data_IF_374854085975
#
_entry.id   IF_374854085975
#
_cell.length_a   1.000
_cell.length_b   1.000
_cell.length_c   1.000
_cell.angle_alpha   90.00
_cell.angle_beta   90.00
_cell.angle_gamma   90.00
#
_symmetry.space_group_name_H-M   'P 1'
#
loop_
_entity.id
_entity.type
_entity.pdbx_description
1 polymer ?
#
# COMPACT_ATOMS: atom_id res chain seq x y z
N UNK A 1 -1.62 8.20 -17.08
CA UNK A 1 -1.38 8.80 -15.84
C UNK A 1 -0.82 10.42 -15.99
N UNK A 2 -1.46 11.37 -15.80
CA UNK A 2 -1.71 12.40 -15.55
C UNK A 2 -1.61 12.83 -13.86
N UNK A 3 -0.76 12.25 -13.16
CA UNK A 3 -1.05 12.59 -12.17
C UNK A 3 -0.06 14.00 -11.40
N UNK A 4 -0.84 15.01 -11.97
CA UNK A 4 -0.55 16.40 -11.65
C UNK A 4 -1.23 17.66 -12.49
N UNK A 5 -2.42 18.13 -12.88
CA UNK A 5 -2.87 19.40 -13.42
C UNK A 5 -1.34 20.49 -13.28
N UNK A 6 -0.76 20.71 -14.35
CA UNK A 6 0.19 21.87 -14.75
C UNK A 6 -1.14 23.16 -15.08
N UNK A 7 -1.48 23.70 -13.77
CA UNK A 7 -2.31 25.05 -13.58
C UNK A 7 -2.33 25.83 -12.44
N UNK A 8 -1.95 26.73 -12.55
CA UNK A 8 -1.39 28.01 -11.72
C UNK A 8 -0.59 28.31 -10.36
N UNK A 9 0.16 28.21 -10.91
CA UNK A 9 1.88 29.36 -10.00
C UNK A 9 1.53 30.63 -10.24
N UNK A 10 0.33 31.74 -10.39
CA UNK A 10 0.21 33.10 -10.72
C UNK A 10 0.77 33.57 -10.02
N UNK A 11 1.96 33.86 -9.07
CA UNK A 11 2.29 34.54 -7.79
C UNK A 11 1.88 36.51 -8.76
N UNK A 12 1.41 37.17 -8.21
CA UNK A 12 0.79 38.19 -8.61
C UNK A 12 2.51 39.48 -8.90
N UNK A 13 2.42 39.89 -10.57
CA UNK A 13 3.25 40.96 -10.35
C UNK A 13 2.21 41.79 -11.81
N UNK A 14 1.53 42.86 -11.61
CA UNK A 14 1.12 44.11 -12.48
C UNK A 14 2.51 44.16 -12.95
N UNK A 15 2.97 44.53 -14.05
CA UNK A 15 2.92 45.76 -14.88
C UNK A 15 3.38 45.37 -16.49
N UNK A 16 2.41 46.38 -17.12
CA UNK A 16 2.73 46.91 -18.79
C UNK A 16 3.21 45.91 -20.01
N UNK A 17 2.31 46.14 -20.75
CA UNK A 17 2.40 46.76 -22.17
C UNK A 17 1.15 46.87 -22.86
N UNK A 18 0.95 47.80 -23.29
CA UNK A 18 0.29 48.50 -24.14
C UNK A 18 0.46 48.33 -25.79
N UNK A 19 -0.29 47.59 -26.36
CA UNK A 19 -0.57 47.48 -27.88
C UNK A 19 -1.73 47.74 -28.49
N UNK A 20 -1.51 48.97 -29.25
CA UNK A 20 -2.85 50.07 -29.90
C UNK A 20 -3.18 48.82 -31.34
N UNK A 21 -4.43 48.97 -31.70
CA UNK A 21 -4.76 48.99 -32.61
C UNK A 21 -4.78 47.76 -34.15
N UNK A 22 -6.12 47.09 -34.48
CA UNK A 22 -6.14 47.32 -35.52
C UNK A 22 -8.13 47.04 -35.93
N UNK A 23 -8.58 48.15 -36.25
CA UNK A 23 -10.01 47.63 -37.09
C UNK A 23 -9.87 46.63 -37.65
N UNK A 24 -10.37 45.72 -38.00
CA UNK A 24 -10.70 44.80 -39.41
C UNK A 24 -11.73 44.21 -39.22
N UNK A 25 -13.04 44.80 -39.80
CA UNK A 25 -14.38 44.44 -40.11
C UNK A 25 -14.02 43.80 -41.69
N UNK A 26 -14.34 42.02 -41.53
CA UNK A 26 -14.31 41.58 -42.05
C UNK A 26 -15.77 40.31 -41.42
N UNK A 27 -16.98 40.42 -42.78
CA UNK A 27 -17.96 39.27 -42.70
C UNK A 27 -17.71 38.55 -41.75
N UNK A 28 -19.14 38.45 -41.09
CA UNK A 28 -19.71 37.40 -40.29
C UNK A 28 -20.16 35.62 -41.40
N UNK A 29 -18.80 35.32 -41.76
CA UNK A 29 -18.86 33.85 -42.31
C UNK A 29 -19.11 33.22 -40.24
N UNK A 30 -20.61 32.73 -40.42
CA UNK A 30 -20.97 31.88 -39.82
C UNK A 30 -19.94 30.78 -39.87
N UNK A 31 -18.41 30.91 -39.40
CA UNK A 31 -18.24 29.48 -39.03
C UNK A 31 -18.94 28.31 -38.52
N UNK A 32 -18.47 27.27 -39.52
CA UNK A 32 -19.69 25.96 -38.66
C UNK A 32 -18.78 25.81 -37.50
N UNK A 33 -19.30 25.66 -36.54
CA UNK A 33 -18.79 25.28 -35.11
C UNK A 33 -18.94 23.64 -34.85
N UNK A 34 -17.74 23.45 -34.57
CA UNK A 34 -17.48 21.93 -34.00
C UNK A 34 -18.55 21.18 -33.20
N UNK A 35 -19.34 20.49 -33.13
CA UNK A 35 -20.26 20.05 -31.89
C UNK A 35 -19.30 19.93 -30.46
N UNK A 36 -18.28 19.74 -30.61
CA UNK A 36 -17.14 19.70 -29.63
C UNK A 36 -17.69 21.44 -29.33
N UNK A 37 -17.01 22.74 -30.09
CA UNK A 37 -16.86 23.85 -29.85
C UNK A 37 -18.66 24.36 -28.69
N UNK A 38 -19.27 23.73 -29.83
CA UNK A 38 -20.79 24.35 -29.35
C UNK A 38 -20.94 23.68 -27.92
N UNK A 39 -20.91 22.54 -27.75
CA UNK A 39 -20.80 21.91 -26.32
C UNK A 39 -19.89 23.11 -24.93
N UNK A 40 -18.79 22.83 -25.15
CA UNK A 40 -18.12 23.80 -24.64
C UNK A 40 -18.39 25.68 -24.53
N UNK A 41 -19.02 26.08 -25.65
CA UNK A 41 -19.26 27.52 -25.53
C UNK A 41 -20.62 27.71 -24.75
N UNK A 42 -21.56 26.37 -25.08
CA UNK A 42 -23.00 26.88 -24.66
C UNK A 42 -23.46 25.87 -23.88
N UNK A 43 -23.76 24.59 -23.84
CA UNK A 43 -24.07 23.28 -22.83
C UNK A 43 -23.58 23.73 -21.85
N UNK A 44 -22.08 23.01 -21.32
CA UNK A 44 -21.50 23.25 -20.47
C UNK A 44 -21.77 24.46 -19.47
N UNK A 45 -21.45 25.64 -19.73
CA UNK A 45 -21.87 26.85 -19.30
C UNK A 45 -23.21 26.66 -18.42
N UNK A 46 -24.17 26.56 -20.06
CA UNK A 46 -25.49 26.63 -19.15
C UNK A 46 -25.92 25.56 -18.28
N UNK A 47 -25.36 24.58 -18.06
CA UNK A 47 -25.30 23.43 -16.95
C UNK A 47 -25.07 23.71 -15.80
N UNK A 48 -23.51 24.47 -15.71
CA UNK A 48 -22.90 25.32 -14.44
C UNK A 48 -23.87 26.30 -13.93
N UNK A 49 -24.54 26.83 -14.73
CA UNK A 49 -25.32 28.44 -14.07
C UNK A 49 -26.09 28.32 -13.20
N UNK A 50 -26.02 29.04 -12.17
CA UNK A 50 -26.57 29.64 -11.30
C UNK A 50 -28.44 29.67 -10.88
N UNK A 51 -28.47 29.99 -12.08
CA UNK A 51 -30.07 31.02 -12.52
C UNK A 51 -31.22 29.76 -12.29
N UNK A 52 -30.80 28.32 -12.02
CA UNK A 52 -32.01 27.51 -11.87
C UNK A 52 -31.22 26.11 -11.59
N UNK A 53 -31.83 25.29 -11.42
CA UNK A 53 -31.72 23.40 -11.84
C UNK A 53 -31.40 23.15 -13.56
N UNK A 54 -30.18 23.12 -13.63
CA UNK A 54 -30.52 22.80 -15.64
C UNK A 54 -31.31 21.74 -16.12
N UNK A 55 -31.52 21.56 -17.23
CA UNK A 55 -32.63 20.78 -17.60
C UNK A 55 -31.65 19.23 -18.45
N UNK A 56 -31.30 18.37 -16.99
CA UNK A 56 -30.17 17.35 -17.29
C UNK A 56 -30.58 16.52 -18.32
N UNK A 57 -31.90 16.38 -18.69
CA UNK A 57 -32.14 15.33 -19.92
C UNK A 57 -31.73 15.92 -21.36
N UNK A 58 -31.17 17.18 -21.46
CA UNK A 58 -30.29 17.78 -22.74
C UNK A 58 -28.88 16.97 -22.76
N UNK A 59 -28.54 16.28 -21.75
CA UNK A 59 -27.47 15.35 -22.06
C UNK A 59 -27.43 14.06 -22.62
N UNK A 60 -28.99 13.86 -22.12
CA UNK A 60 -29.33 11.99 -23.05
C UNK A 60 -28.61 11.94 -24.36
N UNK A 61 -28.48 12.75 -25.37
CA UNK A 61 -28.62 12.72 -27.12
C UNK A 61 -26.55 13.06 -26.85
N UNK A 62 -26.55 14.35 -26.49
CA UNK A 62 -24.86 14.34 -26.75
C UNK A 62 -24.02 13.00 -25.68
N UNK A 63 -24.82 12.57 -24.48
CA UNK A 63 -23.58 10.88 -23.82
C UNK A 63 -23.71 10.08 -25.18
N UNK A 64 -24.60 10.33 -26.18
CA UNK A 64 -24.38 9.20 -27.10
C UNK A 64 -22.97 9.07 -27.87
N UNK A 65 -22.61 10.34 -28.13
CA UNK A 65 -21.26 10.57 -28.71
C UNK A 65 -19.69 10.04 -28.55
N UNK A 66 -19.13 9.58 -29.18
CA UNK A 66 -17.83 9.16 -28.53
C UNK A 66 -17.20 10.35 -28.12
N UNK A 67 -16.27 10.57 -27.14
CA UNK A 67 -15.35 11.21 -26.55
C UNK A 67 -16.30 12.56 -25.78
N UNK A 68 -17.84 12.74 -26.17
CA UNK A 68 -18.41 14.04 -25.08
C UNK A 68 -17.93 13.90 -23.33
N UNK A 69 -18.58 12.50 -23.07
CA UNK A 69 -18.43 11.88 -21.56
C UNK A 69 -16.67 12.96 -21.13
N UNK A 70 -16.01 12.57 -22.16
CA UNK A 70 -14.62 12.93 -21.44
C UNK A 70 -14.41 14.67 -21.49
N UNK A 71 -14.83 15.13 -22.61
CA UNK A 71 -14.68 16.43 -22.74
C UNK A 71 -15.71 17.26 -21.76
N UNK A 72 -16.93 16.50 -21.33
CA UNK A 72 -17.71 17.19 -20.35
C UNK A 72 -16.62 16.95 -18.37
N UNK A 73 -16.33 15.61 -18.24
CA UNK A 73 -15.04 15.75 -16.99
C UNK A 73 -14.11 16.41 -17.02
N UNK A 74 -13.53 16.82 -18.41
CA UNK A 74 -11.90 17.75 -18.19
C UNK A 74 -12.95 19.41 -18.00
N UNK A 75 -13.91 19.40 -18.84
CA UNK A 75 -14.30 20.95 -18.70
C UNK A 75 -14.89 20.72 -17.08
N UNK A 76 -15.67 20.23 -16.72
CA UNK A 76 -16.19 19.90 -15.20
C UNK A 76 -14.83 20.43 -14.36
N UNK A 77 -13.46 19.53 -14.62
CA UNK A 77 -12.67 19.95 -13.39
C UNK A 77 -11.64 21.01 -13.56
N UNK A 78 -11.60 21.92 -14.58
CA UNK A 78 -11.71 23.30 -15.00
C UNK A 78 -12.45 23.90 -15.07
N UNK A 79 -13.61 23.88 -14.97
CA UNK A 79 -14.58 24.75 -14.27
C UNK A 79 -15.13 24.22 -12.73
N UNK A 80 -14.64 23.85 -11.59
CA UNK A 80 -15.14 23.24 -10.42
C UNK A 80 -15.29 24.06 -9.81
N UNK A 81 -14.77 25.64 -9.99
CA UNK A 81 -15.23 26.41 -9.01
C UNK A 81 -17.24 26.86 -9.73
N UNK A 82 -17.42 26.58 -10.45
CA UNK A 82 -18.64 27.11 -11.43
C UNK A 82 -19.21 25.94 -11.40
N UNK A 83 -18.82 24.42 -10.93
CA UNK A 83 -19.65 23.41 -10.88
C UNK A 83 -20.53 23.20 -9.15
N UNK A 84 -19.02 23.83 -8.50
CA UNK A 84 -19.89 24.12 -6.70
C UNK A 84 -21.17 25.00 -6.81
N UNK A 85 -21.14 25.85 -7.48
CA UNK A 85 -22.35 26.76 -7.23
C UNK A 85 -23.25 26.53 -8.17
N UNK A 86 -23.53 25.56 -8.35
CA UNK A 86 -24.59 24.74 -9.25
C UNK A 86 -25.59 23.95 -8.72
N UNK A 87 -26.71 24.35 -8.50
CA UNK A 87 -27.49 23.65 -7.68
C UNK A 87 -28.12 22.06 -8.47
N UNK A 88 -27.07 21.72 -9.26
CA UNK A 88 -26.44 20.44 -9.53
C UNK A 88 -25.51 19.76 -9.95
N UNK A 89 -24.66 20.38 -9.23
CA UNK A 89 -23.65 19.57 -8.92
C UNK A 89 -22.94 18.54 -8.99
N UNK A 90 -23.80 17.64 -8.08
CA UNK A 90 -24.13 16.23 -7.50
C UNK A 90 -24.63 15.86 -8.77
N UNK A 91 -25.34 15.89 -9.02
CA UNK A 91 -26.49 15.08 -10.50
C UNK A 91 -25.34 15.66 -11.80
N UNK A 92 -24.95 16.38 -11.92
CA UNK A 92 -23.77 16.74 -13.35
C UNK A 92 -22.79 15.87 -13.52
N UNK A 93 -22.25 15.22 -12.02
CA UNK A 93 -20.89 14.55 -11.50
C UNK A 93 -21.59 13.53 -12.11
N UNK A 94 -22.69 12.94 -11.53
CA UNK A 94 -23.22 11.51 -11.59
C UNK A 94 -22.99 11.05 -13.12
N UNK A 95 -24.01 12.19 -14.17
CA UNK A 95 -23.74 11.63 -15.77
C UNK A 95 -22.25 11.82 -15.68
N UNK A 96 -21.65 12.51 -15.42
CA UNK A 96 -20.59 12.84 -16.23
C UNK A 96 -19.43 11.16 -15.98
N UNK A 97 -19.34 11.06 -15.09
CA UNK A 97 -18.97 9.85 -14.41
C UNK A 97 -19.45 8.54 -13.92
N UNK A 98 -20.49 8.03 -14.49
CA UNK A 98 -21.48 6.70 -14.70
C UNK A 98 -20.38 6.04 -15.40
N UNK A 99 -20.29 4.82 -14.48
CA UNK A 99 -19.56 3.76 -15.21
C UNK A 99 -18.22 3.59 -15.22
N UNK A 100 -17.61 4.81 -15.13
CA UNK A 100 -16.19 4.83 -14.59
C UNK A 100 -15.45 4.06 -13.81
N UNK A 101 -14.43 3.47 -13.84
CA UNK A 101 -13.73 2.87 -12.82
C UNK A 101 -12.83 3.37 -12.13
N UNK A 102 -12.07 4.72 -12.41
CA UNK A 102 -11.27 5.87 -11.63
C UNK A 102 -11.89 6.83 -11.30
N UNK A 103 -12.04 7.56 -10.42
CA UNK A 103 -12.92 8.95 -9.91
C UNK A 103 -11.72 9.62 -8.78
N UNK A 104 -11.34 10.76 -9.43
CA UNK A 104 -10.42 11.74 -8.63
C UNK A 104 -11.12 12.50 -7.95
N UNK A 105 -11.32 12.61 -6.92
CA UNK A 105 -11.90 13.98 -6.08
C UNK A 105 -10.51 15.17 -5.67
N UNK A 106 -9.73 15.43 -6.31
CA UNK A 106 -9.14 16.41 -6.16
C UNK A 106 -9.14 17.40 -6.37
N UNK A 107 -9.92 17.37 -8.22
CA UNK A 107 -10.57 18.40 -8.32
C UNK A 107 -10.99 19.90 -7.76
N UNK A 108 -12.35 19.32 -6.99
CA UNK A 108 -13.40 19.27 -6.28
C UNK A 108 -13.30 19.95 -4.69
N UNK A 109 -12.62 19.16 -4.28
CA UNK A 109 -11.97 19.39 -2.96
C UNK A 109 -11.71 20.82 -2.48
N UNK A 110 -12.26 21.86 -1.75
CA UNK A 110 -12.77 22.50 -0.95
C UNK A 110 -13.65 23.68 -1.68
N UNK A 111 -14.15 22.87 -2.92
CA UNK A 111 -15.24 24.01 -3.62
C UNK A 111 -16.41 23.31 -3.50
N UNK A 112 -16.39 21.91 -3.28
CA UNK A 112 -17.61 21.54 -3.22
C UNK A 112 -18.37 20.80 -1.75
N UNK A 113 -19.24 20.97 -1.44
CA UNK A 113 -19.22 20.32 0.10
C UNK A 113 -18.87 19.36 0.19
N UNK A 114 -18.77 19.34 1.43
CA UNK A 114 -18.06 17.59 2.05
C UNK A 114 -19.69 16.67 1.57
N UNK A 115 -20.56 17.00 2.31
CA UNK A 115 -22.07 16.33 2.29
C UNK A 115 -22.60 15.78 0.78
N UNK A 116 -22.10 16.75 -0.27
CA UNK A 116 -22.33 16.55 -1.60
C UNK A 116 -21.42 15.73 -2.08
N UNK A 117 -20.03 15.57 -1.64
CA UNK A 117 -18.69 14.53 -2.34
C UNK A 117 -19.36 13.06 -1.55
N UNK A 118 -19.58 13.21 -0.82
CA UNK A 118 -20.26 11.69 0.47
C UNK A 118 -21.79 11.06 -0.84
N UNK A 119 -22.47 12.20 -0.64
CA UNK A 119 -23.93 11.81 -1.18
C UNK A 119 -23.40 11.23 -2.93
N UNK A 120 -22.23 12.38 -3.16
CA UNK A 120 -22.11 11.12 -4.99
C UNK A 120 -21.35 9.82 -4.59
N UNK A 121 -20.68 9.34 -3.69
CA UNK A 121 -19.61 8.65 -3.23
C UNK A 121 -20.54 7.53 -2.98
N UNK A 122 -21.52 7.69 -2.74
CA UNK A 122 -23.13 6.38 -2.34
C UNK A 122 -24.06 6.38 -3.43
N UNK A 123 -23.99 7.41 -4.68
CA UNK A 123 -24.46 7.03 -5.43
C UNK A 123 -24.08 5.50 -6.27
N UNK A 124 -25.03 5.37 -7.14
CA UNK A 124 -25.06 3.96 -8.02
C UNK A 124 -24.16 4.74 -9.54
N UNK A 125 -23.73 5.92 -10.08
CA UNK A 125 -23.03 6.06 -10.62
C UNK A 125 -21.44 6.04 -10.45
N UNK A 126 -21.38 6.05 -8.94
CA UNK A 126 -19.77 5.29 -8.98
C UNK A 126 -19.69 4.22 -8.78
N UNK A 127 -20.80 2.90 -8.50
CA UNK A 127 -20.86 1.64 -8.00
C UNK A 127 -19.58 0.46 -9.27
N UNK A 128 -19.12 1.34 -10.32
CA UNK A 128 -18.36 0.71 -10.79
C UNK A 128 -17.03 1.39 -10.89
N UNK A 129 -16.70 1.95 -9.61
CA UNK A 129 -15.48 3.13 -9.25
C UNK A 129 -14.64 1.28 -8.38
N UNK A 130 -13.29 1.45 -8.96
CA UNK A 130 -12.68 0.80 -8.24
C UNK A 130 -11.35 1.52 -8.05
N UNK A 131 -11.04 2.27 -8.75
CA UNK A 131 -10.10 3.29 -8.18
C UNK A 131 -10.44 4.65 -7.84
N UNK A 132 -10.14 4.64 -6.51
CA UNK A 132 -9.93 6.40 -5.53
C UNK A 132 -8.99 7.28 -5.88
N UNK A 133 -8.72 8.32 -5.82
CA UNK A 133 -7.79 9.25 -5.46
C UNK A 133 -8.47 10.97 -4.91
N UNK A 134 -8.49 10.59 -3.04
CA UNK A 134 -8.54 11.32 -2.30
C UNK A 134 -7.24 12.02 -1.83
N UNK A 135 -6.47 12.47 -2.78
CA UNK A 135 -4.93 13.39 -2.59
C UNK A 135 -5.91 14.53 -2.71
N UNK A 136 -4.81 15.42 -1.50
CA UNK A 136 -4.89 17.01 -1.28
C UNK A 136 -6.25 16.91 -0.19
N UNK A 137 -6.58 16.18 0.35
CA UNK A 137 -7.48 16.72 1.93
C UNK A 137 -6.30 16.77 2.96
N UNK A 138 -6.02 17.86 3.31
CA UNK A 138 -5.14 18.68 4.42
C UNK A 138 -5.78 18.23 5.61
N UNK A 139 -7.14 17.70 5.97
CA UNK A 139 -7.41 17.78 7.34
C UNK A 139 -8.74 16.64 7.54
N UNK A 140 -8.51 15.64 7.28
CA UNK A 140 -9.67 14.22 7.34
C UNK A 140 -10.18 14.12 8.69
N UNK A 141 -9.87 14.64 9.88
CA UNK A 141 -10.49 14.55 10.84
C UNK A 141 -12.16 15.26 10.42
N UNK A 142 -12.62 16.00 9.72
CA UNK A 142 -13.92 16.96 9.95
C UNK A 142 -14.40 16.12 8.15
N UNK A 143 -13.35 15.30 7.09
CA UNK A 143 -14.41 14.37 6.49
C UNK A 143 -14.71 13.24 6.62
N UNK A 144 -15.41 13.53 7.83
CA UNK A 144 -16.42 11.91 8.22
C UNK A 144 -17.14 11.44 7.39
N UNK A 145 -18.09 12.18 7.12
CA UNK A 145 -19.30 12.05 5.73
C UNK A 145 -18.10 11.01 4.63
N UNK A 146 -17.56 11.61 3.59
CA UNK A 146 -16.58 10.86 2.40
C UNK A 146 -16.15 9.77 3.10
N UNK A 147 -15.63 9.22 4.33
CA UNK A 147 -14.51 8.38 4.54
C UNK A 147 -15.62 7.39 4.82
N UNK A 148 -17.15 7.58 5.54
CA UNK A 148 -18.29 6.59 5.69
C UNK A 148 -18.95 6.19 4.66
N UNK A 149 -18.76 6.98 3.57
CA UNK A 149 -19.44 6.81 1.95
C UNK A 149 -18.23 5.12 1.00
N UNK A 150 -16.88 6.00 1.43
CA UNK A 150 -15.73 5.04 0.87
C UNK A 150 -16.22 3.50 0.46
N UNK A 151 -16.55 2.72 2.18
CA UNK A 151 -16.04 1.15 2.40
C UNK A 151 -17.19 0.74 1.32
N UNK A 152 -18.28 1.11 0.94
CA UNK A 152 -19.45 0.42 0.06
C UNK A 152 -19.10 0.38 -1.08
N UNK A 153 -17.69 1.38 -1.81
CA UNK A 153 -17.66 0.64 -3.29
C UNK A 153 -16.92 -0.52 -3.51
N UNK A 154 -16.02 -1.21 -2.52
CA UNK A 154 -15.23 -2.37 -2.39
C UNK A 154 -13.99 -2.22 -3.59
N UNK A 155 -13.01 -0.91 -3.34
CA UNK A 155 -12.35 -0.53 -3.70
C UNK A 155 -11.04 -1.53 -4.05
N UNK A 156 -10.30 -1.45 -5.29
CA UNK A 156 -9.00 -2.09 -5.94
C UNK A 156 -8.13 -1.18 -5.61
N UNK A 157 -8.12 0.67 -5.76
CA UNK A 157 -6.81 1.54 -5.39
C UNK A 157 -7.90 2.54 -4.47
N UNK A 158 -6.89 2.81 -3.51
CA UNK A 158 -7.15 3.95 -3.06
C UNK A 158 -6.02 4.87 -3.36
N UNK A 159 -5.98 6.12 -3.06
CA UNK A 159 -4.59 7.17 -3.16
C UNK A 159 -5.27 8.34 -2.44
N UNK A 160 -4.52 8.55 -1.14
CA UNK A 160 -4.37 9.61 -0.20
C UNK A 160 -2.78 10.17 -0.10
N UNK A 161 -2.83 10.71 -1.19
CA UNK A 161 -0.99 11.78 -1.20
C UNK A 161 -1.60 13.39 -0.45
N UNK A 162 -0.42 13.01 -0.08
CA UNK A 162 -0.57 14.60 0.90
C UNK A 162 0.45 15.63 -0.01
N UNK A 163 -0.15 17.01 -0.26
CA UNK A 163 0.58 18.05 -1.01
C UNK A 163 1.92 18.17 -0.82
N UNK A 164 3.31 18.09 -1.90
CA UNK A 164 4.56 18.70 -1.59
C UNK A 164 4.94 19.35 -0.96
N UNK A 165 4.05 20.70 -0.72
CA UNK A 165 4.35 21.93 -0.14
C UNK A 165 3.88 21.93 1.72
N UNK A 166 3.28 20.68 2.05
CA UNK A 166 2.67 20.67 3.39
C UNK A 166 4.53 21.01 4.20
N UNK A 167 3.90 21.91 5.29
CA UNK A 167 4.96 22.26 6.36
C UNK A 167 4.98 20.77 7.18
N UNK A 168 4.14 20.02 7.27
CA UNK A 168 4.31 18.60 8.19
C UNK A 168 3.69 17.54 7.73
N UNK A 169 4.44 16.29 8.18
CA UNK A 169 3.63 15.39 7.77
C UNK A 169 3.02 14.83 9.19
N UNK A 170 1.41 14.49 8.60
CA UNK A 170 0.40 14.56 9.93
C UNK A 170 -0.11 12.83 9.66
N UNK A 171 1.11 12.11 10.17
CA UNK A 171 1.08 10.25 9.96
C UNK A 171 -0.45 10.23 10.98
N UNK A 172 -0.72 10.87 12.10
CA UNK A 172 -1.29 10.22 13.01
C UNK A 172 -2.80 10.66 12.29
N UNK A 173 -3.24 12.04 11.44
CA UNK A 173 -4.21 12.08 11.03
C UNK A 173 -5.19 11.02 10.09
N UNK A 174 -3.48 10.40 9.22
CA UNK A 174 -3.86 9.66 8.31
C UNK A 174 -4.10 8.06 8.54
N UNK A 175 -3.15 8.06 10.34
CA UNK A 175 -3.56 6.81 10.87
C UNK A 175 -5.26 6.55 10.83
N UNK A 176 -5.83 7.56 11.81
CA UNK A 176 -6.94 7.91 12.20
C UNK A 176 -8.07 7.56 10.95
N UNK A 177 -7.78 8.15 9.52
CA UNK A 177 -9.04 7.97 8.54
C UNK A 177 -8.96 6.39 8.15
N UNK A 178 -7.43 5.90 7.97
CA UNK A 178 -7.42 4.01 7.89
C UNK A 178 -8.29 3.48 8.93
N UNK A 179 -8.13 3.89 10.26
CA UNK A 179 -8.83 2.93 10.94
C UNK A 179 -9.99 3.12 10.69
N UNK A 180 -10.46 4.33 10.55
CA UNK A 180 -12.37 4.75 10.07
C UNK A 180 -12.39 4.18 8.90
N UNK A 181 -12.19 4.24 8.46
CA UNK A 181 -12.34 3.22 6.74
C UNK A 181 -12.61 1.97 7.12
N UNK A 182 -11.82 0.94 7.96
CA UNK A 182 -11.31 -0.16 8.46
C UNK A 182 -12.96 -0.33 9.36
N UNK A 183 -13.00 0.55 10.38
CA UNK A 183 -14.51 0.54 11.09
C UNK A 183 -15.23 0.53 10.58
N UNK A 184 -15.76 0.82 9.30
CA UNK A 184 -16.84 0.95 8.59
C UNK A 184 -17.09 0.25 7.29
N UNK A 185 -16.26 -0.83 7.19
CA UNK A 185 -16.08 -1.66 6.50
C UNK A 185 -16.60 -2.81 6.69
N UNK A 186 -17.12 -3.83 6.25
CA UNK A 186 -17.99 -5.34 6.84
C UNK A 186 -16.60 -6.82 5.82
N UNK A 187 -15.68 -5.95 5.00
CA UNK A 187 -14.72 -6.48 4.18
C UNK A 187 -13.23 -5.55 4.25
N UNK A 188 -12.57 -6.31 3.53
CA UNK A 188 -11.61 -5.75 3.01
C UNK A 188 -12.07 -4.95 2.38
N UNK A 189 -11.90 -3.01 2.50
CA UNK A 189 -11.95 -1.95 2.28
C UNK A 189 -11.17 -2.04 0.66
N UNK A 190 -10.07 -2.31 0.60
CA UNK A 190 -9.15 -2.13 -0.51
C UNK A 190 -8.67 -3.46 -0.86
N UNK A 191 -9.24 -4.07 -2.15
CA UNK A 191 -8.61 -5.34 -2.38
C UNK A 191 -7.15 -5.41 -3.19
N UNK A 192 -6.35 -4.44 -3.68
CA UNK A 192 -5.28 -4.28 -4.57
C UNK A 192 -4.04 -3.60 -3.43
N UNK A 193 -4.44 -1.99 -3.54
CA UNK A 193 -3.66 -0.94 -3.75
C UNK A 193 -3.90 -0.01 -2.88
N UNK A 194 -3.31 0.62 -1.26
CA UNK A 194 -3.45 1.80 -1.17
C UNK A 194 -2.22 2.71 -0.98
N UNK A 195 -2.32 3.82 -1.33
CA UNK A 195 -1.30 4.65 -1.47
C UNK A 195 -1.20 5.86 -0.89
N UNK A 196 -0.07 5.70 0.31
CA UNK A 196 -0.22 7.04 1.76
C UNK A 196 1.02 7.83 1.49
N UNK A 197 0.59 8.94 1.02
CA UNK A 197 1.73 10.02 0.96
C UNK A 197 2.94 10.37 2.10
N UNK A 198 1.93 9.99 3.32
CA UNK A 198 2.70 10.49 4.86
C UNK A 198 3.72 9.09 5.23
N UNK A 199 3.29 7.39 4.83
CA UNK A 199 3.82 6.76 4.94
C UNK A 199 5.42 6.42 3.65
N UNK A 200 5.23 6.88 2.45
CA UNK A 200 6.33 7.37 1.45
C UNK A 200 7.66 8.21 2.57
N UNK A 201 6.93 9.36 3.22
CA UNK A 201 8.01 10.70 3.87
C UNK A 201 8.49 9.99 5.40
N UNK A 202 7.67 9.20 5.53
CA UNK A 202 7.98 8.87 7.09
C UNK A 202 8.69 7.63 6.93
N UNK A 203 8.75 6.52 5.54
CA UNK A 203 9.85 5.60 5.40
C UNK A 203 11.16 6.65 4.75
N UNK A 204 11.28 7.53 4.56
CA UNK A 204 12.64 8.58 4.09
C UNK A 204 13.00 8.77 5.30
N UNK A 205 12.34 9.49 6.12
CA UNK A 205 12.79 10.32 7.63
C UNK A 205 13.39 8.71 8.65
N UNK A 206 13.15 7.37 8.34
CA UNK A 206 13.29 6.46 9.09
C UNK A 206 12.12 6.61 10.43
N UNK A 207 11.09 7.15 10.47
CA UNK A 207 10.09 7.67 11.16
C UNK A 207 9.49 6.25 12.16
N UNK A 208 8.92 5.53 12.81
CA UNK A 208 7.78 4.59 12.77
C UNK A 208 6.65 5.52 12.87
N UNK A 209 5.49 5.33 12.23
CA UNK A 209 4.05 6.24 12.37
C UNK A 209 3.06 5.46 12.50
N UNK A 210 2.91 3.93 12.40
CA UNK A 210 1.90 3.08 12.61
C UNK A 210 2.59 3.11 14.45
N UNK A 211 1.30 3.42 15.40
CA UNK A 211 1.25 3.13 16.76
C UNK A 211 1.42 1.57 16.77
N UNK A 212 1.77 1.33 18.09
CA UNK A 212 1.98 -0.27 18.61
C UNK A 212 0.45 -0.95 18.68
N UNK A 213 0.79 -2.17 18.03
CA UNK A 213 -0.43 -2.69 17.73
C UNK A 213 -1.69 -3.19 18.58
N UNK A 214 -1.71 -3.00 20.04
CA UNK A 214 -2.31 -2.84 20.94
C UNK A 214 -3.52 -1.33 20.87
N UNK A 215 -3.03 -0.46 20.07
CA UNK A 215 -3.91 0.66 19.23
C UNK A 215 -4.41 0.86 18.61
N UNK A 216 -4.07 -0.42 17.39
CA UNK A 216 -4.47 -0.30 16.25
C UNK A 216 -5.63 -1.03 16.34
N UNK A 217 -6.55 -1.07 16.88
CA UNK A 217 -8.25 -1.73 16.80
C UNK A 217 -8.10 -2.89 15.54
N UNK A 218 -9.20 -3.75 15.94
CA UNK A 218 -9.29 -5.29 15.14
C UNK A 218 -9.07 -4.97 13.86
N UNK A 219 -10.24 -4.04 13.27
CA UNK A 219 -10.69 -4.13 12.22
C UNK A 219 -9.49 -3.86 10.45
N UNK A 220 -8.75 -2.90 11.42
CA UNK A 220 -7.77 -2.59 10.19
C UNK A 220 -7.06 -3.91 9.79
N UNK A 221 -6.61 -4.74 10.32
CA UNK A 221 -6.10 -6.55 10.26
C UNK A 221 -7.11 -6.94 9.01
N UNK A 222 -8.30 -6.84 8.74
CA UNK A 222 -8.94 -7.29 7.82
C UNK A 222 -8.60 -7.17 6.63
N UNK A 223 -7.62 -6.07 6.23
CA UNK A 223 -7.49 -5.28 5.00
C UNK A 223 -5.82 -5.38 4.76
N UNK A 224 -5.08 -5.65 5.78
CA UNK A 224 -3.67 -5.69 5.88
C UNK A 224 -3.31 -6.61 7.21
N UNK A 225 -3.39 -7.79 6.84
CA UNK A 225 -3.44 -8.89 8.17
C UNK A 225 -1.97 -9.57 8.35
N UNK A 226 -0.54 -8.93 7.43
CA UNK A 226 0.53 -9.27 8.06
C UNK A 226 1.08 -8.62 8.70
N UNK A 227 1.87 -8.64 9.94
CA UNK A 227 2.24 -8.04 10.93
C UNK A 227 3.92 -7.91 10.87
N UNK A 228 4.20 -9.22 10.53
CA UNK A 228 5.20 -9.11 10.03
C UNK A 228 6.15 -10.33 9.48
N UNK A 229 7.39 -10.54 9.51
CA UNK A 229 8.32 -11.53 9.05
C UNK A 229 8.91 -12.37 9.48
N UNK A 230 9.15 -13.22 10.17
CA UNK A 230 10.08 -14.32 10.65
C UNK A 230 11.15 -15.07 9.32
N UNK A 231 12.54 -14.54 9.23
CA UNK A 231 12.92 -15.31 8.78
C UNK A 231 14.09 -16.04 8.79
N UNK A 232 13.96 -17.51 9.24
CA UNK A 232 15.35 -18.80 9.41
C UNK A 232 15.91 -18.66 7.98
N UNK A 233 17.47 -18.84 7.99
CA UNK A 233 17.77 -19.03 6.96
C UNK A 233 19.53 -19.47 7.34
N UNK A 234 20.10 -19.37 6.32
CA UNK A 234 22.04 -20.07 6.48
C UNK A 234 22.29 -19.11 5.33
N UNK A 235 23.49 -18.27 6.28
CA UNK A 235 24.32 -16.92 5.68
C UNK A 235 25.46 -18.02 5.06
N UNK A 236 25.34 -18.36 3.77
CA UNK A 236 26.72 -18.36 3.25
C UNK A 236 27.45 -17.53 2.88
N UNK A 237 28.66 -17.45 4.26
CA UNK A 237 29.76 -16.44 3.87
C UNK A 237 30.88 -17.17 3.01
N UNK A 238 30.56 -16.76 1.90
CA UNK A 238 32.07 -16.59 0.85
C UNK A 238 32.74 -15.47 1.09
N UNK A 239 33.91 -16.11 1.16
CA UNK A 239 35.02 -15.52 1.51
C UNK A 239 35.66 -14.42 0.66
N UNK A 240 34.96 -13.14 0.07
CA UNK A 240 35.39 -12.55 -0.96
C UNK A 240 35.82 -10.69 -0.66
N UNK A 241 34.85 -10.53 -0.02
CA UNK A 241 35.15 -9.27 0.59
C UNK A 241 35.01 -9.65 2.31
N UNK A 242 35.78 -10.09 3.10
CA UNK A 242 36.32 -9.59 3.88
C UNK A 242 36.83 -8.63 4.56
N UNK A 243 36.58 -7.27 4.65
CA UNK A 243 37.80 -6.46 5.04
C UNK A 243 39.00 -6.86 6.16
N UNK A 244 40.01 -7.13 5.54
CA UNK A 244 41.16 -8.38 6.59
C UNK A 244 41.80 -7.92 7.72
N UNK A 245 40.55 -7.89 8.67
CA UNK A 245 41.39 -7.56 9.89
C UNK A 245 40.57 -8.36 11.46
N UNK A 246 40.26 -9.96 10.89
CA UNK A 246 39.59 -11.14 11.75
C UNK A 246 40.32 -12.50 11.31
N UNK A 247 40.75 -12.97 11.65
CA UNK A 247 41.59 -14.86 11.71
C UNK A 247 40.39 -15.27 11.44
N UNK A 248 40.36 -15.97 10.32
CA UNK A 248 39.31 -18.04 10.08
C UNK A 248 38.34 -18.03 11.32
N UNK A 249 37.24 -17.09 11.14
CA UNK A 249 36.40 -18.46 12.29
C UNK A 249 35.98 -19.15 11.35
N UNK A 250 35.93 -20.48 11.75
CA UNK A 250 35.60 -21.81 11.76
C UNK A 250 34.09 -21.64 10.24
N UNK A 251 34.19 -22.71 9.53
CA UNK A 251 32.34 -22.45 8.76
C UNK A 251 31.72 -22.99 9.75
N UNK A 252 30.92 -22.30 10.09
CA UNK A 252 29.63 -22.12 11.24
C UNK A 252 28.62 -21.72 10.13
N UNK A 253 28.05 -22.15 9.15
CA UNK A 253 26.35 -21.61 9.20
C UNK A 253 25.90 -21.56 10.25
N UNK A 254 25.90 -20.51 10.61
CA UNK A 254 24.84 -19.94 11.69
C UNK A 254 23.45 -19.84 11.19
N UNK A 255 22.40 -20.56 11.80
CA UNK A 255 21.75 -20.33 11.66
C UNK A 255 21.25 -18.69 11.81
N UNK A 256 20.86 -18.16 10.31
CA UNK A 256 20.72 -16.82 10.75
C UNK A 256 19.31 -16.40 10.84
N UNK A 257 18.93 -15.64 11.62
CA UNK A 257 17.08 -15.46 12.25
C UNK A 257 17.15 -13.94 11.91
N UNK A 258 16.21 -13.26 11.04
CA UNK A 258 16.05 -12.23 10.82
C UNK A 258 14.23 -11.49 11.16
N UNK A 259 13.94 -10.70 11.68
CA UNK A 259 12.58 -9.96 11.63
C UNK A 259 12.30 -9.02 11.55
N UNK A 260 11.16 -8.73 10.56
CA UNK A 260 11.19 -7.89 9.60
C UNK A 260 9.27 -7.07 10.20
N UNK A 261 9.22 -5.84 10.56
CA UNK A 261 8.03 -5.46 10.53
C UNK A 261 7.40 -4.85 9.46
N UNK A 262 6.52 -5.41 9.27
CA UNK A 262 5.65 -5.07 7.90
C UNK A 262 4.00 -4.60 7.94
N UNK A 263 3.78 -4.48 9.50
CA UNK A 263 2.89 -3.59 9.94
C UNK A 263 2.54 -2.17 8.89
N UNK A 264 3.18 -1.11 9.38
CA UNK A 264 3.38 0.04 8.35
C UNK A 264 3.64 0.28 7.04
N UNK A 265 3.93 -1.03 6.25
CA UNK A 265 4.42 -1.19 4.77
C UNK A 265 2.45 -1.40 4.16
N UNK A 266 1.57 -1.90 5.25
CA UNK A 266 -0.15 -1.64 4.54
C UNK A 266 0.15 -2.85 3.73
N UNK A 267 0.51 -4.20 3.19
CA UNK A 267 0.34 -5.28 2.71
C UNK A 267 -0.89 -5.62 2.56
N UNK A 268 -1.85 -5.85 1.61
CA UNK A 268 -2.86 -6.79 1.05
C UNK A 268 -2.35 -7.96 1.25
N UNK A 269 -3.10 -8.71 1.37
CA UNK A 269 -2.84 -10.25 1.88
C UNK A 269 -1.90 -10.84 0.04
N UNK A 270 -2.44 -10.84 -1.25
CA UNK A 270 -2.09 -10.82 -2.67
C UNK A 270 -0.54 -10.29 -2.36
N UNK A 271 -0.77 -8.47 -2.23
CA UNK A 271 0.99 -7.96 -2.12
C UNK A 271 1.79 -8.87 -1.43
N UNK A 272 1.67 -9.58 -0.18
CA UNK A 272 2.30 -10.00 0.92
C UNK A 272 3.01 -11.27 0.22
N UNK A 273 1.88 -12.29 -0.52
CA UNK A 273 2.09 -13.59 -1.23
C UNK A 273 3.30 -13.12 -2.41
N UNK A 274 2.62 -11.89 -3.07
CA UNK A 274 3.59 -11.42 -4.41
C UNK A 274 5.01 -11.42 -3.77
N UNK A 275 5.19 -10.68 -2.73
CA UNK A 275 6.57 -9.70 -2.06
C UNK A 275 7.16 -10.93 -1.67
N UNK A 276 6.96 -11.84 -0.92
CA UNK A 276 7.58 -13.24 -0.54
C UNK A 276 8.05 -14.46 -1.69
N UNK A 277 7.05 -14.28 -2.88
CA UNK A 277 7.16 -15.23 -4.33
C UNK A 277 8.52 -14.32 -4.92
N UNK A 278 8.58 -13.18 -4.83
CA UNK A 278 9.80 -12.35 -5.44
C UNK A 278 10.76 -12.35 -4.55
N UNK A 279 11.11 -12.24 -3.36
CA UNK A 279 12.36 -12.88 -2.32
C UNK A 279 12.95 -14.10 -3.11
N UNK A 280 11.97 -15.14 -2.88
CA UNK A 280 11.92 -16.52 -3.26
C UNK A 280 12.72 -16.37 -5.08
N UNK A 281 11.91 -16.30 -5.68
CA UNK A 281 12.29 -15.88 -7.04
C UNK A 281 13.72 -15.20 -7.32
N UNK A 282 14.09 -14.47 -6.24
CA UNK A 282 15.85 -13.34 -6.54
C UNK A 282 16.62 -14.12 -5.70
N UNK A 283 15.74 -15.28 -4.85
CA UNK A 283 17.35 -15.86 -4.33
C UNK A 283 18.07 -16.72 -5.45
N UNK A 284 17.12 -17.23 -6.51
CA UNK A 284 17.83 -17.96 -7.38
C UNK A 284 18.42 -16.77 -9.01
N UNK A 285 17.64 -15.49 -9.10
CA UNK A 285 17.86 -15.17 -10.06
C UNK A 285 19.66 -13.98 -9.29
N UNK A 286 19.74 -13.94 -8.21
CA UNK A 286 21.28 -13.52 -7.88
C UNK A 286 21.49 -14.03 -6.72
N UNK A 287 21.84 -15.03 -6.40
CA UNK A 287 22.11 -15.96 -5.47
C UNK A 287 23.19 -15.36 -4.54
N UNK A 288 24.09 -14.48 -5.09
CA UNK A 288 24.76 -13.58 -4.10
C UNK A 288 24.43 -12.39 -3.39
N UNK A 289 22.95 -12.20 -3.90
CA UNK A 289 22.51 -10.86 -3.95
C UNK A 289 22.36 -10.00 -5.07
N UNK A 290 22.05 -8.77 -5.03
CA UNK A 290 23.29 -7.88 -5.28
C UNK A 290 24.32 -7.37 -4.18
N UNK A 291 25.50 -7.02 -5.19
CA UNK A 291 26.97 -7.72 -4.23
C UNK A 291 26.88 -6.63 -3.60
N UNK A 292 25.90 -5.22 -3.24
CA UNK A 292 25.85 -4.15 -2.18
C UNK A 292 24.58 -3.84 -1.53
N UNK A 293 23.35 -4.71 -1.58
CA UNK A 293 22.22 -4.45 -0.40
C UNK A 293 22.62 -5.51 0.21
N UNK A 294 22.37 -4.89 1.81
CA UNK A 294 21.98 -6.31 3.21
C UNK A 294 20.98 -6.17 3.00
N UNK A 295 20.73 -7.86 3.16
CA UNK A 295 19.61 -8.47 3.02
C UNK A 295 18.24 -7.42 3.86
N UNK A 296 18.72 -7.17 5.27
CA UNK A 296 17.88 -6.03 5.91
C UNK A 296 16.95 -4.92 5.58
N UNK A 297 17.75 -4.74 4.32
CA UNK A 297 17.06 -3.69 2.94
C UNK A 297 16.81 -4.46 1.95
N UNK A 298 16.99 -5.82 1.77
CA UNK A 298 16.40 -6.18 0.27
C UNK A 298 14.98 -6.76 0.14
N UNK A 299 14.68 -7.29 1.71
CA UNK A 299 13.54 -8.06 2.09
C UNK A 299 12.23 -6.46 1.79
N UNK A 300 12.48 -5.58 2.81
CA UNK A 300 11.70 -4.30 3.04
C UNK A 300 11.34 -4.19 1.24
N UNK A 301 12.66 -3.95 0.29
CA UNK A 301 11.85 -3.25 -1.22
C UNK A 301 11.60 -4.25 -1.77
N UNK A 302 11.78 -6.12 -1.52
CA UNK A 302 10.74 -6.80 -2.45
C UNK A 302 9.20 -6.39 -1.87
N UNK A 303 9.46 -6.26 -0.78
CA UNK A 303 7.44 -5.70 -0.24
C UNK A 303 6.89 -4.77 -1.15
N UNK A 304 8.03 -3.52 -1.10
CA UNK A 304 7.41 -2.24 -1.41
C UNK A 304 7.48 -2.33 -2.99
N UNK A 305 8.20 -3.58 -3.56
CA UNK A 305 8.06 -3.38 -5.32
C UNK A 305 6.91 -4.29 -5.43
N UNK A 306 6.51 -5.43 -4.60
CA UNK A 306 5.14 -6.22 -4.64
C UNK A 306 4.27 -5.78 -6.13
N UNK A 307 3.92 -7.19 -6.89
CA UNK A 307 2.96 -6.73 -6.94
C UNK A 307 1.19 -6.78 -6.46
N UNK A 308 0.06 -5.99 -6.63
CA UNK A 308 -0.89 -6.27 -6.08
C UNK A 308 -2.01 -7.42 -7.18
N UNK A 309 -1.49 -7.96 -8.24
CA UNK A 309 -1.98 -9.03 -8.44
C UNK A 309 -1.45 -10.45 -8.96
N UNK A 310 -1.91 -11.88 -8.38
CA UNK A 310 -0.79 -13.12 -8.58
C UNK A 310 -0.88 -13.15 -9.47
N UNK A 311 -1.51 -12.77 -10.95
CA UNK A 311 -1.41 -13.34 -12.21
C UNK A 311 -0.19 -12.96 -13.00
N UNK A 312 0.35 -12.21 -12.29
CA UNK A 312 1.94 -11.44 -13.22
C UNK A 312 2.59 -11.39 -12.40
N UNK A 313 3.51 -12.67 -12.21
CA UNK A 313 5.08 -12.21 -10.90
C UNK A 313 5.97 -11.05 -12.17
N UNK A 314 5.46 -10.64 -13.11
CA UNK A 314 6.63 -9.83 -14.25
C UNK A 314 6.32 -8.76 -14.58
N UNK A 315 5.42 -8.85 -14.96
CA UNK A 315 4.88 -7.28 -16.24
C UNK A 315 4.07 -6.41 -15.23
N UNK A 316 4.19 -6.08 -13.55
CA UNK A 316 3.77 -5.17 -12.86
C UNK A 316 4.78 -4.65 -11.81
N UNK A 317 5.79 -3.80 -12.13
CA UNK A 317 6.56 -3.78 -10.88
C UNK A 317 6.24 -2.23 -9.99
N UNK A 318 5.51 -2.30 -9.16
CA UNK A 318 4.84 -1.08 -8.68
C UNK A 318 5.46 -0.64 -6.96
N UNK A 319 5.40 1.09 -7.00
CA UNK A 319 6.25 1.42 -6.33
C UNK A 319 5.34 1.75 -4.86
N UNK A 320 5.76 1.47 -4.02
CA UNK A 320 5.04 1.33 -2.74
C UNK A 320 6.04 2.15 -1.47
N UNK A 321 5.70 2.56 -0.25
CA UNK A 321 7.07 3.13 0.38
C UNK A 321 7.39 1.57 1.43
N UNK A 322 8.86 1.81 1.56
CA UNK A 322 9.51 0.75 2.26
C UNK A 322 8.89 0.65 3.74
N UNK A 323 8.82 -0.14 4.15
CA UNK A 323 8.49 -0.33 5.56
C UNK A 323 9.50 0.50 6.42
N UNK A 324 8.76 1.74 6.79
CA UNK A 324 9.40 2.43 7.90
C UNK A 324 10.36 2.20 9.01
N UNK A 325 9.72 1.11 9.73
CA UNK A 325 10.60 0.78 11.12
C UNK A 325 12.13 -0.39 10.53
N UNK A 326 11.64 -0.97 9.05
CA UNK A 326 12.25 -2.01 8.70
C UNK A 326 13.79 -0.94 8.36
N UNK A 327 13.45 0.27 7.50
CA UNK A 327 14.04 1.44 7.55
C UNK A 327 15.34 1.98 8.52
N UNK A 328 14.20 2.23 9.55
CA UNK A 328 14.79 2.80 10.62
C UNK A 328 16.03 2.12 11.25
N UNK A 329 15.88 0.25 11.33
CA UNK A 329 16.27 -0.51 12.01
C UNK A 329 17.84 -0.51 11.32
N UNK A 330 17.58 -0.07 10.15
CA UNK A 330 19.06 -0.59 9.38
C UNK A 330 19.76 0.95 9.20
N UNK A 331 18.90 2.19 9.49
CA UNK A 331 20.43 3.12 9.82
C UNK A 331 20.72 3.18 11.58
N UNK A 332 19.54 2.34 12.44
CA UNK A 332 19.92 2.45 13.86
C UNK A 332 21.06 1.07 14.37
N UNK A 333 21.32 0.23 12.99
CA UNK A 333 22.03 -0.62 13.14
C UNK A 333 24.08 0.12 13.19
N UNK A 334 23.53 1.19 12.94
CA UNK A 334 25.00 1.85 13.22
C UNK A 334 24.94 1.97 15.18
N UNK A 335 23.99 1.62 15.66
CA UNK A 335 23.70 2.16 16.76
C UNK A 335 23.44 1.18 17.71
N UNK A 336 23.82 0.01 17.86
CA UNK A 336 23.18 -1.32 18.54
C UNK A 336 22.13 -1.76 19.23
N UNK A 337 21.23 -1.08 18.52
CA UNK A 337 19.49 -1.06 19.38
C UNK A 337 18.99 -2.69 18.63
N UNK A 338 18.74 -3.70 19.38
CA UNK A 338 17.91 -5.04 19.04
C UNK A 338 16.84 -4.50 19.83
N UNK A 339 15.95 -3.89 18.63
CA UNK A 339 13.98 -4.20 18.75
C UNK A 339 13.09 -6.16 18.64
N UNK A 340 12.82 -6.43 19.68
CA UNK A 340 12.74 -7.69 19.92
C UNK A 340 11.17 -7.41 18.53
N UNK A 341 11.11 -8.88 18.07
CA UNK A 341 10.50 -9.44 17.53
C UNK A 341 8.82 -9.09 18.29
N UNK A 342 7.67 -8.79 17.40
CA UNK A 342 6.39 -8.54 18.42
C UNK A 342 5.82 -10.22 18.64
N UNK A 343 4.93 -10.21 19.47
CA UNK A 343 4.22 -10.56 20.56
C UNK A 343 3.17 -11.31 19.16
N UNK A 344 2.44 -12.00 19.50
CA UNK A 344 1.85 -13.11 18.72
C UNK A 344 0.39 -12.81 18.82
N UNK A 345 -0.08 -11.78 18.03
CA UNK A 345 -1.87 -11.67 18.06
C UNK A 345 -3.30 -12.21 17.49
N UNK A 346 -3.84 -12.33 18.01
CA UNK A 346 -5.43 -13.01 17.49
C UNK A 346 -5.68 -12.13 15.90
N UNK A 347 -5.26 -11.24 15.96
CA UNK A 347 -5.82 -10.69 14.29
C UNK A 347 -5.39 -10.25 13.72
N UNK A 348 -3.59 -10.31 13.63
CA UNK A 348 -2.54 -10.18 12.51
C UNK A 348 -1.92 -11.23 12.11
N UNK A 349 -1.28 -11.90 11.41
CA UNK A 349 -0.37 -12.73 11.14
C UNK A 349 0.79 -12.70 11.21
N UNK A 350 1.90 -13.44 11.67
CA UNK A 350 2.92 -13.58 11.61
C UNK A 350 3.57 -14.49 10.43
N UNK A 351 4.08 -14.38 9.54
CA UNK A 351 4.64 -15.08 8.38
C UNK A 351 6.00 -15.51 8.83
N UNK A 352 6.49 -17.04 9.01
CA UNK A 352 7.75 -17.50 9.32
C UNK A 352 7.92 -18.10 7.80
N UNK A 353 9.28 -18.06 7.68
CA UNK A 353 9.95 -18.38 6.02
C UNK A 353 11.48 -19.31 6.87
N UNK A 354 11.28 -20.40 6.50
CA UNK A 354 12.57 -21.06 6.46
C UNK A 354 13.01 -21.63 5.17
N UNK A 355 14.40 -20.98 4.78
CA UNK A 355 15.37 -21.54 4.21
C UNK A 355 16.13 -22.98 4.57
N UNK A 356 15.85 -23.71 3.67
CA UNK A 356 16.70 -25.02 3.96
C UNK A 356 17.89 -25.52 2.65
N UNK A 357 18.74 -25.95 2.80
CA UNK A 357 19.88 -25.92 1.45
C UNK A 357 18.94 -27.47 0.93
N UNK A 358 18.77 -28.13 -0.15
CA UNK A 358 18.40 -29.16 -0.76
C UNK A 358 20.07 -30.28 -0.84
N UNK A 359 19.41 -31.00 -0.08
CA UNK A 359 20.69 -32.22 -0.43
C UNK A 359 20.65 -32.70 -1.97
N UNK A 360 21.47 -32.15 -2.97
CA UNK A 360 21.40 -33.28 -4.19
C UNK A 360 23.26 -34.29 -4.26
N UNK A 361 23.49 -35.15 -4.26
CA UNK A 361 24.25 -36.00 -4.25
C UNK A 361 25.28 -35.38 -5.00
N UNK A 362 26.73 -35.29 -4.74
CA UNK A 362 27.93 -35.20 -4.86
C UNK A 362 27.92 -35.31 -6.60
N UNK A 363 27.54 -34.27 -7.12
CA UNK A 363 28.31 -34.42 -8.80
C UNK A 363 28.88 -32.88 -9.14
N UNK A 364 29.69 -32.86 -9.44
CA UNK A 364 31.37 -31.97 -9.30
C UNK A 364 30.58 -30.33 -10.04
N UNK A 365 31.42 -29.67 -9.50
CA UNK A 365 32.07 -27.83 -10.11
C UNK A 365 30.96 -26.80 -10.22
N UNK A 366 29.12 -26.96 -9.51
CA UNK A 366 28.52 -26.15 -9.46
C UNK A 366 28.33 -25.88 -7.69
N UNK A 367 28.66 -24.55 -7.62
CA UNK A 367 29.05 -23.87 -6.51
C UNK A 367 27.33 -23.33 -5.94
N UNK A 368 26.59 -23.70 -6.55
CA UNK A 368 25.24 -23.28 -5.62
C UNK A 368 24.16 -23.77 -5.33
N UNK A 369 24.36 -24.13 -3.86
CA UNK A 369 23.43 -25.05 -3.17
C UNK A 369 22.26 -24.62 -3.90
N UNK A 370 21.28 -25.68 -3.99
CA UNK A 370 19.85 -25.37 -4.39
C UNK A 370 18.92 -25.27 -3.43
N UNK A 371 17.98 -24.51 -2.95
CA UNK A 371 18.00 -24.49 -1.72
C UNK A 371 15.53 -24.05 -1.71
N UNK A 372 15.34 -25.15 -0.94
CA UNK A 372 13.89 -25.01 -0.71
C UNK A 372 13.06 -24.15 0.34
N UNK A 373 12.63 -23.71 0.78
CA UNK A 373 11.78 -22.49 1.21
C UNK A 373 10.45 -23.19 1.95
N UNK A 374 10.40 -23.16 3.73
CA UNK A 374 8.72 -23.79 3.88
C UNK A 374 8.17 -22.32 4.24
N UNK A 375 6.91 -22.06 3.92
CA UNK A 375 6.32 -20.84 4.70
C UNK A 375 5.20 -21.11 5.02
N UNK A 376 4.96 -20.60 6.54
CA UNK A 376 3.55 -20.51 7.11
C UNK A 376 2.98 -19.25 7.53
N UNK A 377 1.99 -19.08 7.97
CA UNK A 377 1.52 -17.63 9.03
C UNK A 377 1.00 -18.71 10.26
N UNK A 378 1.17 -17.51 11.19
CA UNK A 378 0.45 -17.89 12.38
C UNK A 378 0.28 -16.94 13.05
N UNK A 379 -0.92 -17.10 13.70
CA UNK A 379 -1.73 -15.98 14.57
C UNK A 379 -2.00 -16.84 16.12
N UNK A 380 -2.50 -16.02 17.20
CA UNK A 380 -2.78 -16.79 18.47
C UNK A 380 -4.53 -17.26 18.52
N UNK A 381 -5.31 -18.46 18.83
CA UNK A 381 -5.96 -18.78 18.92
C UNK A 381 -6.67 -17.78 19.97
N UNK A 382 -7.98 -17.63 19.57
CA UNK A 382 -8.37 -17.00 20.41
C UNK A 382 -9.88 -15.25 19.57
N UNK A 383 -10.74 -15.09 20.48
CA UNK A 383 -11.46 -13.63 20.19
C UNK A 383 -10.26 -12.52 19.60
N UNK A 384 -10.60 -11.72 18.78
CA UNK A 384 -10.07 -10.35 18.28
C UNK A 384 -9.52 -9.73 19.46
N UNK A 385 -10.11 -9.59 20.78
CA UNK A 385 -10.20 -8.57 21.78
C UNK A 385 -8.79 -9.14 23.13
N UNK A 386 -8.49 -10.17 22.29
CA UNK A 386 -7.46 -10.98 23.31
C UNK A 386 -6.30 -10.49 22.98
N UNK A 387 -5.38 -10.38 24.45
CA UNK A 387 -3.75 -9.85 24.49
C UNK A 387 -2.88 -11.01 23.70
N UNK A 388 -2.34 -10.39 22.85
CA UNK A 388 -0.91 -10.79 22.36
C UNK A 388 -0.30 -11.72 23.17
N UNK A 389 -0.08 -12.55 22.59
CA UNK A 389 0.90 -14.05 23.17
C UNK A 389 2.30 -13.53 23.19
N UNK A 390 2.86 -13.28 24.15
CA UNK A 390 4.35 -13.37 24.36
C UNK A 390 5.07 -14.99 23.76
N UNK A 391 6.17 -14.54 22.95
CA UNK A 391 7.37 -15.86 22.45
C UNK A 391 7.05 -16.75 23.10
N UNK A 392 7.52 -16.84 24.31
CA UNK A 392 7.79 -17.82 25.45
C UNK A 392 6.32 -18.34 25.63
N UNK A 393 5.27 -17.49 25.96
CA UNK A 393 3.90 -18.03 26.12
C UNK A 393 4.02 -19.19 25.02
N UNK A 394 4.03 -19.02 23.83
CA UNK A 394 3.89 -19.69 22.50
C UNK A 394 4.51 -20.87 22.40
N UNK A 395 6.04 -21.22 23.15
CA UNK A 395 6.62 -22.19 23.40
C UNK A 395 6.46 -23.43 24.03
N UNK A 396 5.63 -22.19 25.23
CA UNK A 396 5.21 -23.41 26.15
C UNK A 396 4.16 -23.91 26.25
N UNK A 397 3.26 -23.36 24.87
CA UNK A 397 2.01 -23.70 24.78
C UNK A 397 1.55 -23.66 23.15
N UNK A 398 1.69 -24.36 22.34
CA UNK A 398 1.92 -24.58 20.71
C UNK A 398 0.55 -24.52 20.70
N UNK A 399 -0.48 -25.62 21.21
CA UNK A 399 -1.94 -25.40 21.20
C UNK A 399 -2.70 -24.10 20.12
N UNK A 400 -1.79 -23.18 21.36
CA UNK A 400 -2.41 -22.03 21.10
C UNK A 400 -2.10 -21.53 19.65
N UNK A 401 -1.09 -21.56 18.77
CA UNK A 401 -1.19 -21.13 17.88
C UNK A 401 -2.63 -22.31 16.82
N UNK A 402 -2.40 -21.13 16.25
CA UNK A 402 -3.30 -21.38 14.67
C UNK A 402 -1.99 -21.31 13.56
N UNK A 403 -1.88 -22.51 12.63
CA UNK A 403 -0.86 -22.28 12.11
C UNK A 403 -1.32 -23.14 10.56
N UNK A 404 -1.30 -21.82 9.44
CA UNK A 404 -2.03 -22.37 8.14
C UNK A 404 -0.78 -21.93 7.43
N UNK A 405 -1.19 -22.38 5.80
CA UNK A 405 -0.30 -22.28 4.72
C UNK A 405 -0.46 -21.54 3.69
N UNK A 406 0.25 -20.69 3.05
CA UNK A 406 -0.37 -19.58 1.77
C UNK A 406 -1.90 -19.87 1.10
N UNK A 407 -1.99 -21.30 1.27
CA UNK A 407 -2.88 -21.28 0.37
C UNK A 407 -4.44 -21.07 1.12
N UNK A 408 -4.22 -21.87 2.57
CA UNK A 408 -5.16 -21.13 3.07
C UNK A 408 -5.29 -19.92 3.88
N UNK A 409 -4.22 -19.44 4.28
CA UNK A 409 -3.89 -17.85 4.27
C UNK A 409 -4.50 -17.41 3.22
N UNK A 410 -4.42 -17.37 2.19
CA UNK A 410 -5.12 -16.39 0.78
C UNK A 410 -6.79 -16.81 0.97
N UNK A 411 -7.58 -17.90 1.08
CA UNK A 411 -8.74 -19.01 1.24
C UNK A 411 -9.20 -17.58 1.96
N UNK A 412 -8.86 -17.53 3.22
CA UNK A 412 -8.95 -16.80 4.41
C UNK A 412 -9.36 -15.50 4.47
N UNK A 413 -8.46 -14.69 3.31
CA UNK A 413 -7.70 -13.00 4.28
C UNK A 413 -8.25 -12.56 2.14
N UNK A 414 -8.00 -13.62 1.14
CA UNK A 414 -8.20 -12.45 0.21
C UNK A 414 -9.03 -14.53 -1.17
N UNK A 415 -10.53 -14.48 -0.67
CA UNK A 415 -10.65 -16.09 -1.23
C UNK A 415 -10.80 -15.63 -3.15
N UNK A 416 -11.52 -14.33 -3.20
CA UNK A 416 -11.32 -14.34 -4.79
C UNK A 416 -9.94 -14.58 -5.77
N UNK A 417 -9.08 -14.32 -5.26
CA UNK A 417 -7.34 -14.45 -5.66
C UNK A 417 -7.00 -15.77 -5.27
N UNK A 418 -7.51 -16.54 -4.02
CA UNK A 418 -6.69 -17.54 -3.70
C UNK A 418 -6.46 -18.63 -4.72
N UNK A 419 -7.43 -19.24 -6.03
CA UNK A 419 -7.19 -19.63 -6.97
C UNK A 419 -6.12 -19.42 -8.03
N UNK A 420 -5.31 -18.47 -7.78
CA UNK A 420 -4.18 -18.30 -8.94
C UNK A 420 -3.05 -18.44 -7.91
N UNK A 421 -3.01 -18.64 -6.76
CA UNK A 421 -2.07 -18.84 -6.30
C UNK A 421 -1.23 -20.59 -7.40
N UNK A 422 -1.56 -21.14 -7.69
CA UNK A 422 -1.35 -22.66 -8.08
C UNK A 422 -0.20 -22.46 -9.11
N UNK A 423 -0.88 -21.29 -9.93
CA UNK A 423 -0.36 -21.19 -11.27
C UNK A 423 1.16 -20.10 -10.76
N UNK A 424 0.80 -19.55 -9.70
CA UNK A 424 2.23 -18.46 -9.63
C UNK A 424 3.25 -19.23 -8.93
N UNK A 425 2.91 -20.40 -7.94
CA UNK A 425 4.11 -21.58 -7.50
C UNK A 425 4.15 -22.91 -8.64
N UNK A 426 3.73 -22.62 -9.99
CA UNK A 426 4.25 -23.39 -10.78
C UNK A 426 5.00 -22.89 -11.70
N UNK A 427 4.91 -21.46 -12.08
CA UNK A 427 5.77 -20.75 -12.56
C UNK A 427 6.79 -20.47 -12.10
N UNK A 428 6.70 -20.42 -10.35
CA UNK A 428 8.07 -20.58 -9.86
C UNK A 428 8.92 -21.79 -9.76
N UNK A 429 8.35 -22.79 -9.52
CA UNK A 429 8.95 -23.83 -9.51
C UNK A 429 9.60 -24.54 -10.99
N UNK A 430 8.79 -24.31 -12.19
CA UNK A 430 9.56 -24.58 -13.49
C UNK A 430 10.44 -23.25 -13.32
N UNK A 431 10.65 -22.05 -12.91
CA UNK A 431 11.58 -21.56 -12.79
C UNK A 431 12.79 -21.56 -12.37
N UNK A 432 12.58 -22.12 -11.22
CA UNK A 432 13.70 -22.23 -10.12
C UNK A 432 14.32 -23.44 -10.55
N UNK A 433 13.82 -24.43 -12.11
CA UNK A 433 14.46 -25.92 -11.92
C UNK A 433 15.08 -27.10 -10.57
N UNK A 434 14.11 -27.27 -10.01
CA UNK A 434 13.96 -27.86 -8.88
C UNK A 434 12.94 -28.53 -9.08
N UNK A 435 13.53 -29.89 -9.11
CA UNK A 435 12.88 -31.54 -8.91
C UNK A 435 11.45 -31.63 -7.37
N UNK A 436 10.05 -31.40 -7.62
CA UNK A 436 9.59 -31.03 -6.49
C UNK A 436 9.14 -30.18 -6.10
N UNK A 437 8.24 -30.07 -4.41
CA UNK A 437 7.98 -28.45 -4.32
C UNK A 437 9.14 -27.38 -3.57
N UNK A 438 9.28 -26.30 -4.14
CA UNK A 438 9.74 -25.45 -3.62
C UNK A 438 9.55 -24.84 -2.56
N UNK A 439 8.04 -24.56 -2.23
CA UNK A 439 7.50 -24.52 -1.56
C UNK A 439 7.06 -25.22 -0.16
N UNK A 440 7.83 -25.83 0.76
CA UNK A 440 6.69 -27.07 1.17
C UNK A 440 6.27 -26.18 2.46
N UNK A 441 5.59 -27.61 3.21
CA UNK A 441 4.46 -26.97 4.39
C UNK A 441 5.54 -27.31 5.51
N UNK A 442 5.13 -26.32 6.27
CA UNK A 442 5.65 -26.14 7.93
C UNK A 442 5.12 -26.81 8.76
N UNK A 443 5.52 -27.51 9.40
CA UNK A 443 4.61 -28.16 10.60
C UNK A 443 4.68 -27.23 11.87
N UNK A 444 3.74 -27.66 12.89
CA UNK A 444 3.92 -26.73 14.21
C UNK A 444 5.45 -26.35 14.66
N UNK A 445 5.83 -27.75 14.83
CA UNK A 445 7.31 -28.17 15.94
C UNK A 445 8.39 -26.96 14.63
N UNK A 446 8.34 -27.12 13.78
CA UNK A 446 9.04 -26.02 13.03
C UNK A 446 9.10 -24.25 13.51
N UNK A 447 7.51 -24.36 12.95
CA UNK A 447 7.40 -22.88 13.36
C UNK A 447 7.56 -22.53 15.06
N UNK A 448 6.98 -23.30 15.94
CA UNK A 448 7.72 -23.38 17.05
C UNK A 448 8.77 -23.50 17.40
N UNK A 449 9.93 -24.40 16.52
CA UNK A 449 11.49 -24.18 16.89
C UNK A 449 12.06 -22.58 16.62
N UNK A 450 11.58 -21.91 15.33
CA UNK A 450 11.87 -20.70 15.15
C UNK A 450 11.48 -19.39 15.88
N UNK A 451 10.51 -19.88 16.75
CA UNK A 451 9.55 -18.71 17.44
C UNK A 451 10.64 -18.52 19.05
N UNK A 452 11.44 -20.56 19.40
CA UNK A 452 12.07 -20.71 20.15
C UNK A 452 13.82 -19.37 20.36
N UNK A 453 13.93 -20.09 19.22
CA UNK A 453 15.12 -19.56 18.83
C UNK A 453 14.99 -17.98 18.98
N UNK A 454 14.17 -17.05 18.42
CA UNK A 454 13.82 -16.06 18.76
C UNK A 454 13.55 -15.29 20.53
N UNK A 455 12.78 -16.24 20.98
CA UNK A 455 12.88 -15.92 21.99
C UNK A 455 14.24 -15.78 23.24
N UNK A 456 14.93 -16.67 23.27
CA UNK A 456 15.98 -17.15 23.53
C UNK A 456 17.46 -15.83 23.46
N UNK A 457 17.08 -15.12 22.41
CA UNK A 457 17.93 -14.28 21.79
C UNK A 457 18.07 -13.09 23.25
N UNK A 458 19.02 -12.91 23.43
CA UNK A 458 19.98 -11.89 24.71
C UNK A 458 19.52 -10.45 24.32
N UNK A 459 18.61 -10.14 24.34
CA UNK A 459 18.05 -8.75 24.20
C UNK A 459 16.68 -8.77 24.29
N UNK A 460 15.35 -9.51 24.05
CA UNK A 460 14.34 -9.22 24.37
C UNK A 460 13.05 -9.40 25.55
N UNK A 461 14.16 -9.70 26.24
CA UNK A 461 12.94 -9.68 27.79
C UNK A 461 13.00 -8.49 28.90
N UNK A 462 13.98 -7.69 28.23
CA UNK A 462 13.92 -6.40 29.50
C UNK A 462 13.58 -4.78 28.95
N UNK A 463 13.65 -4.77 27.62
CA UNK A 463 13.10 -3.36 27.23
C UNK A 463 11.69 -2.66 26.84
N UNK A 464 10.94 -3.37 27.06
CA UNK A 464 9.30 -2.94 26.72
C UNK A 464 8.97 -1.93 27.94
N UNK A 465 9.16 -1.72 29.06
CA UNK A 465 8.93 -0.64 29.95
C UNK A 465 10.23 0.84 30.15
N UNK A 466 11.22 0.23 29.40
CA UNK A 466 11.78 1.59 29.36
C UNK A 466 11.68 2.54 28.40
N UNK A 467 11.02 2.17 27.44
CA UNK A 467 11.07 3.72 26.47
C UNK A 467 9.77 4.09 26.32
N UNK A 468 8.68 4.09 27.58
CA UNK A 468 7.85 4.76 27.59
C UNK A 468 8.01 5.90 27.96
N UNK A 469 9.09 5.99 28.79
CA UNK A 469 9.49 6.95 29.81
C UNK A 469 10.19 8.19 29.12
N UNK A 470 11.18 8.25 27.91
CA UNK A 470 12.13 9.46 27.09
C UNK A 470 11.31 9.93 26.92
N UNK A 471 9.93 10.21 26.11
CA UNK A 471 9.42 11.56 25.36
C UNK A 471 8.94 12.56 25.87
N UNK A 472 8.82 12.71 26.83
CA UNK A 472 8.41 13.71 28.06
C UNK A 472 8.95 14.82 28.22
N UNK A 473 10.47 14.56 28.18
CA UNK A 473 11.22 15.71 28.81
C UNK A 473 12.33 16.35 28.13
N UNK A 474 12.12 16.88 26.84
CA UNK A 474 12.97 18.23 26.47
C UNK A 474 12.12 19.56 25.83
N UNK A 475 11.46 19.71 25.89
CA UNK A 475 11.45 21.47 25.48
C UNK A 475 11.49 22.20 26.85
N UNK A 476 12.58 23.08 27.53
CA UNK A 476 12.28 23.99 27.81
C UNK A 476 13.75 24.82 27.44
N UNK A 477 13.59 25.88 26.09
CA UNK A 477 13.97 26.92 26.30
C UNK A 477 14.17 27.60 24.64
#
# INVERSE_FOLDING_TARGET
MHCWPDSNWQTTSDTGEQNVGLVESHSKKTSVRSFRSLCQDVLFPALLSSDGPPDLKLLDKPMLFRGFTRDMQQYLIEHAEALAKSPAAVQILQKAFAGEKGFDFTPFQGKIAEDDLASLANSEALRDVKTLNLSGFDSIPDSKHIVSAIPHLGLDNLYLLSRPDRSSDRASQMMTMIMSLAKCSRKPFISQKLVLGPAFSQSLQARTWLPWIHEIGSCCWDTFPVIQLLFQGFREYRSGFHFALTPRAPDITKNWLADFFLGDALLTPVRFVTGLLTIIKSKFQEPQGPAMTPWELYVPLMFACAPSSLNTLQSSTEVSPIPAEALSRIKDQAQLCEVPARDIHPVGWTAIMIQSPIEEAEDDDRQFTKTRFQVALVRSKGPPNYRALRLQEVVANPDRLELVDLKEFLELTAPAQAGDLANCLSELTAWAQIDGELIGKMTVDEAVSVLQNLAERPGGSRMGERLVTRSSTKRRF
#
